data_IF_241868010751
#
_entry.id   IF_241868010751
#
_cell.length_a   1.000
_cell.length_b   1.000
_cell.length_c   1.000
_cell.angle_alpha   90.00
_cell.angle_beta   90.00
_cell.angle_gamma   90.00
#
_symmetry.space_group_name_H-M   'P 1'
#
loop_
_entity.id
_entity.type
_entity.pdbx_description
1 polymer ?
#
# COMPACT_ATOMS: atom_id res chain seq x y z
N UNK A 1 -18.25 -12.47 21.30
CA UNK A 1 -16.74 -11.91 22.22
C UNK A 1 -16.36 -11.01 21.55
N UNK A 2 -15.43 -10.09 22.28
CA UNK A 2 -14.92 -8.95 21.77
C UNK A 2 -13.70 -9.17 21.64
N UNK A 3 -13.04 -8.64 20.07
CA UNK A 3 -11.74 -9.03 19.54
C UNK A 3 -11.14 -7.76 19.41
N UNK A 4 -9.70 -7.73 19.44
CA UNK A 4 -9.02 -6.34 19.29
C UNK A 4 -8.06 -6.93 18.25
N UNK A 5 -7.67 -5.68 17.20
CA UNK A 5 -6.62 -5.43 16.39
C UNK A 5 -5.67 -4.55 16.62
N UNK A 6 -4.35 -4.78 16.65
CA UNK A 6 -2.91 -3.40 16.76
C UNK A 6 -2.71 -4.29 15.55
N UNK A 7 -1.81 -2.83 14.87
CA UNK A 7 -1.09 -2.75 13.98
C UNK A 7 0.55 -1.67 14.54
N UNK A 8 1.72 -2.32 14.12
CA UNK A 8 2.34 -1.13 13.61
C UNK A 8 3.14 -1.09 12.84
N UNK A 9 3.69 -0.19 12.08
CA UNK A 9 5.18 -0.44 10.95
C UNK A 9 6.22 -0.80 12.07
N UNK A 10 7.42 -1.41 11.43
CA UNK A 10 8.40 -1.74 12.09
C UNK A 10 9.39 -0.42 12.23
N UNK A 11 9.25 0.43 11.57
CA UNK A 11 9.77 1.99 11.34
C UNK A 11 8.52 2.38 13.25
N UNK A 12 7.57 2.01 12.74
CA UNK A 12 6.87 3.11 14.19
C UNK A 12 6.77 2.16 15.48
N UNK A 13 7.67 1.30 15.74
CA UNK A 13 7.70 1.10 16.78
C UNK A 13 8.29 1.58 18.17
N UNK A 14 9.27 2.47 17.85
CA UNK A 14 9.56 3.52 18.62
C UNK A 14 9.40 4.87 18.56
N UNK A 15 7.99 5.36 18.52
CA UNK A 15 7.25 6.76 18.48
C UNK A 15 6.05 5.94 20.05
N UNK A 16 6.76 6.98 21.00
CA UNK A 16 5.57 6.74 21.92
C UNK A 16 3.97 7.37 21.64
N UNK A 17 3.37 6.21 22.21
CA UNK A 17 2.17 5.80 22.36
C UNK A 17 1.25 5.46 20.89
N UNK A 18 2.14 4.68 20.04
CA UNK A 18 1.56 3.76 19.06
C UNK A 18 2.45 2.90 18.68
N UNK A 19 2.92 1.65 19.71
CA UNK A 19 3.44 0.75 20.54
C UNK A 19 2.22 -0.28 20.53
N UNK A 20 2.91 -1.54 19.59
CA UNK A 20 1.64 -2.75 20.26
C UNK A 20 1.28 -2.38 21.33
N UNK A 21 2.21 -2.69 22.30
CA UNK A 21 1.90 -2.85 23.70
C UNK A 21 0.89 -1.57 24.36
N UNK A 22 0.85 -0.08 23.65
CA UNK A 22 -0.17 0.51 24.08
C UNK A 22 -1.23 0.22 23.72
N UNK A 23 -1.21 0.08 22.40
CA UNK A 23 -2.88 -0.41 21.55
C UNK A 23 -3.69 -1.55 22.34
N UNK A 24 -2.43 -2.79 22.69
CA UNK A 24 -3.07 -3.62 23.38
C UNK A 24 -3.82 -3.31 24.95
N UNK A 25 -3.18 -2.72 25.77
CA UNK A 25 -3.61 -2.07 26.88
C UNK A 25 -4.84 -1.33 26.69
N UNK A 26 -4.76 -0.33 25.74
CA UNK A 26 -6.37 0.04 25.41
C UNK A 26 -7.24 -0.79 24.40
N UNK A 27 -7.17 -1.71 23.68
CA UNK A 27 -7.78 -2.85 23.31
C UNK A 27 -8.10 -3.11 24.80
N UNK A 28 -7.91 -3.67 25.25
CA UNK A 28 -7.86 -4.77 26.88
C UNK A 28 -8.78 -3.61 27.50
N UNK A 29 -8.74 -2.53 28.05
CA UNK A 29 -9.45 -1.77 28.50
C UNK A 29 -10.90 -1.18 27.84
N UNK A 30 -10.88 -1.22 26.51
CA UNK A 30 -11.96 -1.70 25.75
C UNK A 30 -12.79 -2.93 25.73
N UNK A 31 -12.20 -3.54 26.89
CA UNK A 31 -13.18 -5.01 26.48
C UNK A 31 -12.67 -6.05 25.90
N UNK A 32 -11.37 -5.83 25.05
CA UNK A 32 -10.66 -6.89 24.10
C UNK A 32 -10.66 -8.74 24.96
N UNK A 33 -11.23 -9.16 24.63
CA UNK A 33 -10.60 -10.64 25.15
C UNK A 33 -9.47 -11.77 24.61
N UNK A 34 -9.64 -11.21 23.44
CA UNK A 34 -8.08 -11.69 22.50
C UNK A 34 -7.85 -10.86 21.21
N UNK A 35 -6.77 -10.63 21.38
CA UNK A 35 -5.76 -9.36 20.57
C UNK A 35 -4.90 -9.73 19.83
N UNK A 36 -5.15 -9.39 18.31
CA UNK A 36 -4.71 -9.90 17.34
C UNK A 36 -3.54 -8.89 16.76
N UNK A 37 -2.04 -8.93 17.02
CA UNK A 37 -1.03 -8.10 16.79
C UNK A 37 -0.56 -8.49 15.63
N UNK A 38 -0.60 -7.39 14.66
CA UNK A 38 -0.09 -7.22 13.05
C UNK A 38 1.36 -6.72 13.05
N UNK A 39 2.90 -6.92 13.04
CA UNK A 39 4.38 -6.15 12.91
C UNK A 39 3.99 -5.96 11.33
N UNK A 40 4.15 -4.98 11.00
CA UNK A 40 4.63 -4.80 8.90
C UNK A 40 5.81 -4.23 9.08
N UNK A 41 6.43 -5.27 8.06
CA UNK A 41 7.65 -5.02 7.67
C UNK A 41 7.69 -5.15 5.85
N UNK A 42 8.62 -4.36 5.46
CA UNK A 42 8.65 -3.71 4.30
C UNK A 42 7.07 -3.05 3.13
N UNK A 43 7.43 -3.54 2.10
CA UNK A 43 6.46 -3.44 1.04
C UNK A 43 5.28 -4.59 0.84
N UNK A 44 5.70 -5.39 1.16
CA UNK A 44 4.47 -6.51 1.19
C UNK A 44 3.16 -6.53 1.94
N UNK A 45 2.41 -6.24 1.55
CA UNK A 45 1.19 -6.41 2.42
C UNK A 45 0.41 -7.81 2.98
N UNK A 46 1.17 -8.87 3.98
CA UNK A 46 0.67 -9.60 3.90
C UNK A 46 0.25 -9.43 5.81
N UNK A 47 -0.93 -9.53 6.03
CA UNK A 47 -1.84 -9.48 6.96
C UNK A 47 -2.44 -10.95 7.80
N UNK A 48 -1.26 -11.36 7.86
CA UNK A 48 -1.57 -12.64 8.67
C UNK A 48 -2.69 -12.77 10.09
N UNK A 49 -2.16 -11.91 10.79
CA UNK A 49 -2.80 -11.42 11.82
C UNK A 49 -4.44 -10.91 11.65
N UNK A 50 -4.33 -10.12 10.37
CA UNK A 50 -6.10 -10.08 10.31
C UNK A 50 -6.69 -10.96 9.55
N UNK A 51 -6.05 -11.70 8.96
CA UNK A 51 -6.76 -13.07 8.03
C UNK A 51 -7.28 -13.93 9.22
N UNK A 52 -6.41 -14.30 10.35
CA UNK A 52 -6.91 -15.12 11.33
C UNK A 52 -8.15 -14.53 12.26
N UNK A 53 -8.01 -13.10 12.54
CA UNK A 53 -9.06 -12.46 12.96
C UNK A 53 -10.50 -12.76 12.03
N UNK A 54 -10.07 -12.40 10.48
CA UNK A 54 -11.23 -12.72 9.83
C UNK A 54 -11.78 -14.01 9.58
N UNK A 55 -11.10 -15.11 10.03
CA UNK A 55 -11.54 -16.42 10.18
C UNK A 55 -11.69 -16.66 11.07
N UNK A 56 -11.84 -16.41 11.99
CA UNK A 56 -12.12 -16.75 13.95
C UNK A 56 -13.60 -15.70 14.16
N UNK A 57 -14.03 -14.55 13.68
CA UNK A 57 -14.80 -14.02 14.29
C UNK A 57 -16.02 -14.45 13.76
N UNK A 58 -17.29 -14.16 14.11
CA UNK A 58 -18.78 -14.90 14.02
C UNK A 58 -19.93 -13.38 14.03
N UNK A 59 -21.08 -13.53 12.84
CA UNK A 59 -21.76 -12.61 13.13
C UNK A 59 -22.38 -12.90 15.12
N UNK A 60 -22.46 -11.20 15.40
CA UNK A 60 -22.53 -10.86 16.75
C UNK A 60 -22.16 -11.03 17.29
N UNK A 61 -20.27 -10.90 17.60
CA UNK A 61 -19.27 -10.57 17.27
C UNK A 61 -19.07 -8.76 17.70
N UNK A 62 -17.75 -8.54 18.26
CA UNK A 62 -17.36 -7.11 17.89
C UNK A 62 -15.82 -6.94 17.52
N UNK A 63 -15.48 -6.23 16.94
CA UNK A 63 -13.98 -6.17 16.58
C UNK A 63 -13.74 -4.67 17.65
N UNK A 64 -12.61 -4.44 18.18
CA UNK A 64 -12.53 -3.35 18.74
C UNK A 64 -11.30 -2.97 18.29
N UNK A 65 -10.77 -1.37 17.44
CA UNK A 65 -9.65 -1.23 17.05
C UNK A 65 -9.26 0.09 17.61
N UNK A 66 -8.17 0.84 18.10
CA UNK A 66 -7.73 2.13 18.42
C UNK A 66 -8.10 3.00 17.17
N UNK A 67 -7.68 3.35 16.55
CA UNK A 67 -7.62 3.89 15.40
C UNK A 67 -7.88 3.05 13.57
N UNK A 68 -8.53 4.21 12.66
CA UNK A 68 -9.38 3.37 11.64
C UNK A 68 -7.93 3.10 10.65
N UNK A 69 -6.63 3.97 10.68
CA UNK A 69 -5.82 4.04 10.36
C UNK A 69 -4.69 2.33 10.42
N UNK A 70 -5.13 1.84 11.69
CA UNK A 70 -5.00 0.78 11.94
C UNK A 70 -5.20 -0.48 11.57
N UNK A 71 -6.66 -0.09 10.82
CA UNK A 71 -7.44 -1.45 9.91
C UNK A 71 -6.91 -1.27 8.24
N UNK A 72 -6.49 0.11 8.00
CA UNK A 72 -6.51 0.18 6.98
C UNK A 72 -5.41 1.30 6.71
N UNK A 73 -4.61 1.20 5.35
CA UNK A 73 -3.43 2.38 5.34
C UNK A 73 -4.65 3.61 4.27
N UNK A 74 -5.57 3.42 3.95
CA UNK A 74 -6.38 4.44 2.78
C UNK A 74 -8.06 4.89 3.81
N UNK A 75 -8.55 5.56 3.80
CA UNK A 75 -9.65 5.62 4.11
C UNK A 75 -10.85 4.90 3.48
N UNK A 76 -10.52 4.99 2.07
CA UNK A 76 -11.58 4.02 1.26
C UNK A 76 -11.10 2.34 1.91
N UNK A 77 -9.78 1.79 1.74
CA UNK A 77 -9.69 0.86 2.27
C UNK A 77 -10.36 -0.13 3.67
N UNK A 78 -10.11 1.34 4.69
CA UNK A 78 -10.88 0.29 5.92
C UNK A 78 -12.31 0.86 6.03
N UNK A 79 -12.62 1.50 5.30
CA UNK A 79 -14.38 1.71 5.27
C UNK A 79 -14.65 -0.02 5.03
N UNK A 80 -14.48 0.17 3.30
CA UNK A 80 -14.82 -1.40 2.77
C UNK A 80 -14.31 -2.26 3.61
N UNK A 81 -13.38 -2.69 4.38
CA UNK A 81 -13.06 -3.62 5.27
C UNK A 81 -14.48 -3.09 6.49
N UNK A 82 -14.81 -2.56 7.10
CA UNK A 82 -15.20 -2.14 8.32
C UNK A 82 -17.18 -2.76 7.43
N UNK A 83 -17.52 -2.43 6.76
CA UNK A 83 -18.28 -2.72 5.71
C UNK A 83 -18.83 -3.73 5.72
N UNK A 84 -17.52 -4.80 5.19
CA UNK A 84 -17.96 -6.37 5.10
C UNK A 84 -18.19 -6.86 5.98
N UNK A 85 -17.73 -6.82 7.69
CA UNK A 85 -18.19 -7.08 9.20
C UNK A 85 -18.80 -6.60 9.32
N UNK A 86 -19.37 -5.38 8.91
CA UNK A 86 -21.13 -4.68 9.18
C UNK A 86 -21.92 -5.93 8.85
N UNK A 87 -22.02 -6.25 7.30
CA UNK A 87 -22.49 -7.18 6.12
C UNK A 87 -22.43 -8.35 7.00
N UNK A 88 -21.73 -9.01 7.85
CA UNK A 88 -21.77 -10.01 8.35
C UNK A 88 -21.82 -10.26 9.90
N UNK A 89 -22.72 -8.94 10.38
CA UNK A 89 -23.32 -8.86 10.99
C UNK A 89 -22.29 -8.76 12.56
N UNK A 90 -21.29 -8.38 12.59
CA UNK A 90 -19.93 -8.00 12.97
C UNK A 90 -20.25 -6.47 13.97
N UNK A 91 -20.06 -6.10 14.78
CA UNK A 91 -20.01 -4.92 15.23
C UNK A 91 -18.98 -3.94 15.29
N UNK A 92 -18.42 -3.07 14.52
CA UNK A 92 -16.70 -2.20 14.77
C UNK A 92 -16.89 -1.60 15.86
N UNK A 93 -16.18 -0.96 16.83
CA UNK A 93 -15.34 -0.25 17.69
C UNK A 93 -14.99 0.56 17.15
N UNK A 94 -14.48 1.21 16.72
CA UNK A 94 -13.18 1.97 16.27
C UNK A 94 -12.86 3.19 17.39
N UNK A 95 -11.98 3.37 18.27
CA UNK A 95 -12.29 3.91 19.69
C UNK A 95 -12.24 5.25 19.59
N UNK A 96 -11.99 6.15 18.56
CA UNK A 96 -11.78 7.43 18.52
C UNK A 96 -12.76 7.93 17.52
N UNK A 97 -13.71 7.22 16.99
CA UNK A 97 -14.63 7.07 15.93
C UNK A 97 -16.07 6.58 16.92
N UNK A 98 -16.05 5.46 17.47
CA UNK A 98 -17.19 5.33 17.88
C UNK A 98 -17.99 3.60 17.45
N UNK A 99 -18.63 3.10 17.74
CA UNK A 99 -19.56 1.78 17.40
C UNK A 99 -19.98 2.17 16.02
N UNK A 100 -19.43 1.29 14.95
CA UNK A 100 -19.90 1.27 13.98
C UNK A 100 -20.89 -0.39 13.70
N UNK A 101 -21.55 -0.63 13.45
CA UNK A 101 -23.02 -1.68 13.30
C UNK A 101 -23.98 -1.03 12.08
N UNK A 102 -25.09 -2.06 12.29
CA UNK A 102 -25.97 -1.77 11.37
C UNK A 102 -27.25 -0.58 11.45
N UNK A 103 -26.94 -0.20 12.41
CA UNK A 103 -28.26 0.90 13.25
C UNK A 103 -28.19 2.52 11.74
N UNK A 104 -29.39 2.65 11.59
CA UNK A 104 -29.39 3.70 9.94
C UNK A 104 -28.71 5.17 10.79
N UNK A 105 -27.98 5.61 11.80
CA UNK A 105 -27.13 6.39 12.27
C UNK A 105 -25.99 5.99 12.12
N UNK A 106 -25.55 4.74 12.18
CA UNK A 106 -24.15 4.43 11.99
C UNK A 106 -23.52 4.02 10.33
N UNK A 107 -25.37 3.84 9.77
CA UNK A 107 -24.97 3.66 8.17
C UNK A 107 -24.85 5.23 7.53
N UNK A 108 -25.14 5.90 8.01
CA UNK A 108 -25.47 7.56 7.76
C UNK A 108 -23.83 8.01 8.01
N UNK A 109 -23.24 7.82 9.35
CA UNK A 109 -22.00 7.96 9.38
C UNK A 109 -20.82 7.66 8.44
N UNK A 110 -21.44 5.93 8.13
CA UNK A 110 -20.56 5.59 7.34
C UNK A 110 -20.43 6.24 5.59
N UNK A 111 -21.80 6.14 5.22
CA UNK A 111 -21.61 7.09 4.05
C UNK A 111 -20.85 8.28 3.62
N UNK A 112 -21.16 9.35 4.83
CA UNK A 112 -20.24 10.59 5.29
C UNK A 112 -18.56 10.13 4.92
N UNK A 113 -18.29 9.30 5.90
CA UNK A 113 -16.76 8.50 5.76
C UNK A 113 -16.03 7.97 4.24
N UNK A 114 -17.63 7.76 3.68
CA UNK A 114 -17.32 7.21 1.59
C UNK A 114 -16.51 8.94 1.51
N UNK A 115 -18.03 9.82 1.63
CA UNK A 115 -17.66 10.88 1.07
C UNK A 115 -16.13 11.63 1.00
N UNK A 116 -15.88 11.75 2.29
CA UNK A 116 -14.97 12.35 2.88
C UNK A 116 -13.12 11.54 1.67
N UNK A 117 -13.77 10.07 2.00
CA UNK A 117 -12.47 9.00 1.16
C UNK A 117 -12.62 9.80 -0.14
N UNK A 118 -13.41 9.82 -0.81
CA UNK A 118 -13.35 10.20 -2.33
C UNK A 118 -13.00 12.08 -2.39
N UNK A 119 -13.25 12.54 -1.33
CA UNK A 119 -12.69 13.67 -1.43
C UNK A 119 -11.25 14.14 -1.54
N UNK A 120 -10.83 13.66 -0.47
CA UNK A 120 -9.46 13.28 0.08
C UNK A 120 -8.65 12.96 -1.62
N UNK A 121 -9.34 11.46 -2.29
CA UNK A 121 -8.68 11.17 -3.32
C UNK A 121 -8.62 12.20 -4.26
N UNK A 122 -9.70 12.44 -4.58
CA UNK A 122 -9.98 13.69 -5.28
C UNK A 122 -8.88 15.01 -5.37
N UNK A 123 -8.54 15.09 -4.44
CA UNK A 123 -7.56 16.35 -3.57
C UNK A 123 -5.88 15.85 -3.73
N UNK A 124 -5.80 14.94 -3.98
CA UNK A 124 -4.73 13.92 -4.43
C UNK A 124 -4.28 13.87 -5.76
N UNK A 125 -5.08 13.79 -6.32
CA UNK A 125 -5.30 13.91 -7.42
C UNK A 125 -5.23 14.85 -8.69
N UNK A 126 -5.71 15.98 -7.55
CA UNK A 126 -5.87 17.49 -8.17
C UNK A 126 -4.37 18.08 -8.14
N UNK A 127 -4.04 18.11 -6.73
CA UNK A 127 -2.87 18.77 -6.14
C UNK A 127 -1.46 17.74 -7.11
N UNK A 128 -1.46 16.31 -7.57
CA UNK A 128 -0.74 15.91 -8.44
C UNK A 128 -0.76 16.47 -9.48
N UNK A 129 -1.89 16.67 -10.31
CA UNK A 129 -1.98 17.51 -11.31
C UNK A 129 -1.17 18.87 -11.56
N UNK A 130 -1.70 19.33 -10.54
CA UNK A 130 -0.90 20.67 -10.39
C UNK A 130 0.70 20.75 -10.40
N UNK A 131 0.93 19.94 -9.82
CA UNK A 131 2.36 19.98 -9.75
C UNK A 131 3.21 19.33 -10.65
N UNK A 132 2.74 18.56 -11.35
CA UNK A 132 2.73 18.09 -13.02
C UNK A 132 3.17 18.89 -13.79
N UNK A 133 2.00 20.04 -13.79
CA UNK A 133 1.66 20.89 -14.48
C UNK A 133 2.63 22.20 -14.41
N UNK A 134 3.01 22.64 -12.86
CA UNK A 134 3.99 23.14 -12.81
C UNK A 134 5.67 22.68 -13.45
N UNK A 135 5.93 21.30 -12.60
CA UNK A 135 6.99 20.49 -13.24
C UNK A 135 7.34 20.49 -14.83
N UNK A 136 6.03 20.85 -15.75
CA UNK A 136 5.91 20.59 -16.90
C UNK A 136 7.09 22.16 -17.37
N UNK A 137 6.85 22.81 -17.16
CA UNK A 137 6.74 23.93 -17.13
C UNK A 137 8.68 24.15 -17.71
N UNK A 138 9.58 23.16 -16.99
CA UNK A 138 10.80 23.08 -17.17
C UNK A 138 11.43 23.08 -17.85
N UNK A 139 12.50 23.50 -18.36
CA UNK A 139 12.69 22.58 -19.29
C UNK A 139 13.42 20.95 -19.54
N UNK A 140 14.08 20.99 -18.35
CA UNK A 140 14.65 19.72 -17.91
C UNK A 140 13.42 18.90 -17.63
N UNK A 141 12.24 18.85 -17.90
CA UNK A 141 11.12 18.39 -17.46
C UNK A 141 11.07 17.11 -18.61
N UNK A 142 10.73 16.07 -17.31
CA UNK A 142 10.20 14.91 -18.41
C UNK A 142 9.42 13.81 -17.98
N UNK A 143 8.42 13.12 -18.55
CA UNK A 143 7.35 12.41 -17.69
C UNK A 143 8.09 10.97 -18.33
N UNK A 144 7.70 10.27 -17.02
CA UNK A 144 7.86 8.74 -16.63
C UNK A 144 9.52 8.23 -16.24
N UNK A 145 9.77 7.16 -16.02
CA UNK A 145 11.03 6.94 -15.63
C UNK A 145 12.20 7.36 -16.76
N UNK A 146 13.11 7.65 -15.93
CA UNK A 146 14.89 8.46 -16.58
C UNK A 146 15.25 6.75 -17.81
N UNK A 147 15.45 7.53 -18.74
CA UNK A 147 16.54 6.64 -19.57
C UNK A 147 17.24 5.58 -18.90
N UNK A 148 17.59 4.48 -18.73
CA UNK A 148 18.68 3.79 -18.40
C UNK A 148 20.07 4.43 -19.16
N UNK A 149 21.01 4.77 -18.42
CA UNK A 149 21.94 5.49 -18.88
C UNK A 149 23.02 4.01 -19.20
N UNK A 150 23.71 4.20 -20.41
CA UNK A 150 24.68 2.77 -20.46
C UNK A 150 26.00 3.25 -21.54
N UNK A 151 26.68 2.58 -21.50
CA UNK A 151 27.66 3.39 -22.01
C UNK A 151 27.59 2.40 -23.89
N UNK A 152 27.56 3.22 -24.51
CA UNK A 152 27.15 3.40 -26.18
C UNK A 152 28.41 2.59 -26.80
N UNK A 153 29.09 2.62 -26.80
CA UNK A 153 30.23 2.36 -27.34
C UNK A 153 31.01 0.43 -26.95
N UNK A 154 30.65 0.51 -25.84
CA UNK A 154 30.31 -1.10 -25.27
C UNK A 154 29.30 -1.77 -25.71
N UNK A 155 27.95 -0.82 -25.37
CA UNK A 155 27.04 -1.79 -26.10
C UNK A 155 27.37 -1.49 -27.31
N UNK A 156 27.62 -1.33 -28.71
CA UNK A 156 28.19 -1.41 -30.12
C UNK A 156 29.14 -2.43 -29.92
N UNK A 157 30.29 -2.65 -29.21
CA UNK A 157 30.81 -3.94 -29.45
C UNK A 157 29.88 -5.60 -29.08
N UNK A 158 29.51 -5.08 -27.69
CA UNK A 158 28.79 -6.51 -26.95
C UNK A 158 27.70 -6.98 -28.51
N UNK A 159 27.07 -5.90 -29.19
CA UNK A 159 25.65 -6.04 -30.11
C UNK A 159 26.34 -6.93 -31.19
N UNK A 160 27.93 -6.29 -31.80
CA UNK A 160 28.43 -6.98 -32.88
C UNK A 160 28.49 -8.42 -32.29
N UNK A 161 29.36 -9.11 -31.53
CA UNK A 161 29.44 -9.97 -30.64
C UNK A 161 28.15 -11.18 -30.67
N UNK A 162 27.05 -10.86 -30.02
CA UNK A 162 26.00 -11.06 -29.92
C UNK A 162 25.75 -11.34 -31.72
N UNK A 163 25.85 -10.41 -32.75
CA UNK A 163 25.04 -10.93 -33.92
C UNK A 163 26.20 -12.03 -35.00
N UNK A 164 27.37 -12.21 -34.34
CA UNK A 164 28.45 -13.13 -34.43
C UNK A 164 28.13 -14.31 -33.79
N UNK A 165 26.99 -14.33 -32.70
CA UNK A 165 27.17 -15.79 -32.01
C UNK A 165 28.16 -15.93 -31.20
N UNK A 166 29.11 -14.80 -31.28
CA UNK A 166 29.88 -15.39 -30.00
C UNK A 166 29.51 -14.98 -28.66
N UNK A 167 28.72 -13.93 -28.36
CA UNK A 167 28.19 -14.15 -26.85
C UNK A 167 27.10 -13.58 -26.48
N UNK A 168 26.07 -14.41 -25.84
CA UNK A 168 24.37 -14.45 -25.39
C UNK A 168 24.20 -13.16 -25.18
N UNK A 169 22.89 -12.89 -25.57
CA UNK A 169 21.98 -11.42 -25.17
C UNK A 169 22.16 -11.06 -23.71
N UNK A 170 21.78 -12.71 -22.58
CA UNK A 170 21.98 -12.64 -21.22
C UNK A 170 23.44 -12.07 -20.89
N UNK A 171 24.31 -12.55 -21.37
CA UNK A 171 25.58 -12.37 -20.70
C UNK A 171 26.10 -10.96 -21.35
N UNK A 172 25.78 -10.46 -22.65
CA UNK A 172 26.08 -9.19 -22.98
C UNK A 172 25.07 -8.03 -22.43
N UNK A 173 23.85 -8.22 -21.77
CA UNK A 173 23.25 -7.15 -21.33
C UNK A 173 23.79 -7.00 -19.87
N UNK A 174 24.33 -8.50 -19.14
CA UNK A 174 24.68 -8.35 -17.65
C UNK A 174 25.99 -7.84 -17.56
N UNK A 175 27.21 -7.92 -18.51
CA UNK A 175 28.58 -7.01 -18.96
C UNK A 175 28.05 -5.25 -19.15
N UNK A 176 26.84 -4.92 -19.58
CA UNK A 176 26.49 -3.80 -20.13
C UNK A 176 25.86 -3.29 -18.96
N UNK A 177 25.48 -4.23 -17.79
CA UNK A 177 24.73 -3.32 -16.71
C UNK A 177 23.72 -3.12 -16.96
N UNK A 178 22.47 -3.91 -17.55
CA UNK A 178 21.32 -3.80 -18.07
C UNK A 178 20.49 -5.03 -18.21
N UNK A 179 19.08 -5.30 -17.71
CA UNK A 179 18.55 -6.17 -18.24
C UNK A 179 18.36 -6.85 -19.82
N UNK A 180 18.11 -7.98 -19.63
CA UNK A 180 17.79 -7.86 -20.74
C UNK A 180 17.00 -8.07 -21.90
N UNK A 181 15.67 -7.57 -21.10
CA UNK A 181 14.88 -6.35 -21.69
C UNK A 181 15.05 -4.93 -22.00
N UNK A 182 16.00 -4.48 -21.57
CA UNK A 182 16.45 -3.08 -21.47
C UNK A 182 17.39 -3.43 -22.79
N UNK A 183 18.22 -4.51 -23.31
CA UNK A 183 18.54 -4.86 -23.95
C UNK A 183 17.90 -4.80 -25.48
N UNK A 184 17.16 -5.82 -25.25
CA UNK A 184 16.48 -5.45 -26.44
C UNK A 184 15.83 -4.15 -27.09
N UNK A 185 14.97 -3.11 -25.95
CA UNK A 185 15.15 -1.86 -26.15
C UNK A 185 15.96 -1.16 -27.14
N UNK A 186 17.22 -0.98 -26.66
CA UNK A 186 18.37 -0.74 -27.23
C UNK A 186 18.31 -0.62 -28.29
N UNK A 187 18.69 -1.83 -28.47
CA UNK A 187 18.85 -2.29 -29.99
C UNK A 187 17.29 -2.57 -31.16
N UNK A 188 16.67 -2.09 -30.60
CA UNK A 188 15.29 -1.69 -31.41
C UNK A 188 15.58 -0.30 -32.24
N UNK A 189 15.91 0.85 -30.98
CA UNK A 189 16.12 1.70 -31.00
C UNK A 189 17.32 2.46 -31.73
N UNK A 190 18.15 2.08 -31.48
CA UNK A 190 19.64 1.65 -32.79
C UNK A 190 19.15 1.79 -34.17
N UNK A 191 18.12 0.02 -34.59
CA UNK A 191 17.87 0.11 -35.65
C UNK A 191 16.77 1.56 -36.50
N UNK A 192 16.23 2.24 -35.41
CA UNK A 192 14.95 3.41 -36.01
C UNK A 192 16.10 4.43 -35.88
N UNK A 193 17.47 4.76 -35.73
CA UNK A 193 17.96 5.95 -35.72
C UNK A 193 18.73 6.02 -36.64
#
# INVERSE_FOLDING_TARGET
>A
MIYGYARVSSAGQAIDGNSLESQEEVLKAAGATKIFKEVYTGTKMERKELDKLEAEVQSGDTIVVTKLDRVARSLVGGYELIDSWIEKGIRVNVLNLGVMDNTPASRAMRGMFLVFAQFERDMIVERTREGKKIASQSPDYREGRKPTEYDRNLFDVLHEQVEKRLLTVTDAAKQLGVTRQTWYRIAEQRKAG
#
